data_IF_741023578141
#
_entry.id   IF_741023578141
#
_cell.length_a   1.000
_cell.length_b   1.000
_cell.length_c   1.000
_cell.angle_alpha   90.00
_cell.angle_beta   90.00
_cell.angle_gamma   90.00
#
_symmetry.space_group_name_H-M   'P 1'
#
loop_
_entity.id
_entity.type
_entity.pdbx_description
1 polymer ?
#
# COMPACT_ATOMS: atom_id res chain seq x y z
N UNK A 1 3.11 18.74 3.06
CA UNK A 1 2.93 19.86 4.41
C UNK A 1 2.77 18.95 5.93
N UNK A 2 2.37 17.57 6.44
CA UNK A 2 2.03 17.07 7.33
C UNK A 2 3.84 17.39 7.89
N UNK A 3 4.91 16.30 7.60
CA UNK A 3 6.54 16.33 7.76
C UNK A 3 7.19 17.75 7.72
N UNK A 4 6.42 18.84 7.48
CA UNK A 4 6.92 19.99 7.65
C UNK A 4 6.30 20.26 8.85
N UNK A 5 4.92 20.50 9.21
CA UNK A 5 4.41 20.52 10.26
C UNK A 5 5.46 19.71 11.43
N UNK A 6 5.83 18.78 11.37
CA UNK A 6 6.19 17.77 12.28
C UNK A 6 7.78 18.04 12.49
N UNK A 7 8.67 18.78 11.58
CA UNK A 7 9.70 19.78 11.41
C UNK A 7 10.06 21.11 12.08
N UNK A 8 8.61 21.47 12.41
CA UNK A 8 8.16 22.73 13.12
C UNK A 8 8.03 22.58 14.19
N UNK A 9 7.23 21.43 15.22
CA UNK A 9 6.54 21.52 16.48
C UNK A 9 7.24 22.37 17.49
N UNK A 10 8.38 22.21 17.82
CA UNK A 10 9.63 22.27 18.87
C UNK A 10 9.94 23.89 18.72
N UNK A 11 9.76 24.59 17.29
CA UNK A 11 9.85 25.74 16.64
C UNK A 11 8.47 26.43 17.07
N UNK A 12 7.23 25.58 17.08
CA UNK A 12 5.98 26.38 17.30
C UNK A 12 5.52 26.36 18.52
N UNK A 13 5.93 25.16 19.57
CA UNK A 13 6.01 25.54 20.89
C UNK A 13 6.70 26.49 21.76
N UNK A 14 8.29 26.46 21.33
CA UNK A 14 9.33 27.93 21.97
C UNK A 14 8.28 29.56 21.45
N UNK A 15 7.74 29.61 20.11
CA UNK A 15 7.13 30.81 20.13
C UNK A 15 5.65 31.05 20.37
N UNK A 16 5.10 29.83 20.96
CA UNK A 16 3.96 30.12 21.82
C UNK A 16 4.49 30.44 23.04
N UNK A 17 4.95 29.75 23.74
CA UNK A 17 5.60 30.07 24.86
C UNK A 17 6.39 31.84 24.81
N UNK A 18 7.27 31.92 24.29
CA UNK A 18 7.73 33.60 24.21
C UNK A 18 6.23 34.35 24.19
N UNK A 19 6.20 34.36 23.16
CA UNK A 19 5.01 35.27 22.94
C UNK A 19 3.59 35.00 23.28
N UNK A 20 3.12 34.13 24.68
CA UNK A 20 2.71 33.63 25.85
C UNK A 20 3.25 34.73 26.85
N UNK A 21 4.40 34.52 26.88
CA UNK A 21 5.14 35.48 28.17
C UNK A 21 5.10 36.65 28.07
N UNK A 22 5.38 37.43 26.55
CA UNK A 22 5.16 39.07 26.59
C UNK A 22 3.76 39.30 26.55
N UNK A 23 2.91 38.56 26.12
CA UNK A 23 1.52 38.98 26.45
C UNK A 23 1.14 39.03 27.35
N UNK A 24 1.70 38.02 28.38
CA UNK A 24 1.13 38.21 29.79
C UNK A 24 1.53 39.63 30.25
N UNK A 25 3.00 40.16 30.15
CA UNK A 25 3.81 41.06 30.60
C UNK A 25 3.62 42.49 30.42
N UNK A 26 2.59 42.69 28.90
CA UNK A 26 2.41 43.45 28.92
C UNK A 26 0.91 43.46 29.25
N UNK A 27 0.34 42.73 30.08
CA UNK A 27 -1.21 42.94 30.52
C UNK A 27 -1.54 42.70 31.77
N UNK A 28 -0.23 42.51 32.61
CA UNK A 28 -0.15 42.10 34.22
C UNK A 28 -0.17 43.50 34.77
N UNK A 29 -1.60 43.58 35.76
CA UNK A 29 -1.15 44.70 36.91
C UNK A 29 -0.51 44.63 37.30
N UNK A 30 -0.30 46.27 37.25
CA UNK A 30 1.11 46.60 38.50
C UNK A 30 0.85 46.72 39.87
N UNK A 31 -0.62 46.57 40.24
CA UNK A 31 -0.85 46.41 41.50
C UNK A 31 -1.01 44.88 41.80
N UNK A 32 -1.54 43.83 41.29
CA UNK A 32 -1.86 42.66 41.72
C UNK A 32 -0.74 42.20 41.11
N UNK A 33 -0.16 42.04 40.42
CA UNK A 33 0.87 41.05 39.48
C UNK A 33 0.23 40.24 38.39
N UNK A 34 -1.27 40.13 38.40
CA UNK A 34 -1.89 39.17 37.24
C UNK A 34 -2.83 40.10 36.74
N UNK A 35 -2.73 38.92 34.98
CA UNK A 35 -3.50 39.37 34.33
C UNK A 35 -5.46 39.39 34.57
N UNK A 36 -5.74 40.37 34.13
CA UNK A 36 -7.45 40.67 34.49
C UNK A 36 -8.36 39.89 33.32
N UNK A 37 -9.51 39.11 34.13
CA UNK A 37 -10.16 39.04 33.04
C UNK A 37 -10.50 39.60 31.62
N UNK A 38 -10.88 40.87 32.06
CA UNK A 38 -10.97 41.52 31.07
C UNK A 38 -10.12 41.55 29.34
N UNK A 39 -8.76 41.59 30.54
CA UNK A 39 -7.74 40.73 29.07
C UNK A 39 -7.58 39.85 28.32
N UNK A 40 -8.00 38.59 29.38
CA UNK A 40 -7.86 37.38 28.93
C UNK A 40 -9.03 36.92 28.09
N UNK A 41 -10.57 37.98 28.13
CA UNK A 41 -11.35 37.87 26.95
C UNK A 41 -10.91 38.03 25.96
N UNK A 42 -9.94 38.67 26.15
CA UNK A 42 -8.95 39.68 24.46
C UNK A 42 -7.93 38.90 24.11
N UNK A 43 -7.71 37.52 24.49
CA UNK A 43 -6.46 37.03 24.08
C UNK A 43 -6.37 36.78 23.20
N UNK A 44 -5.00 36.81 22.01
CA UNK A 44 -4.95 36.57 20.66
C UNK A 44 -5.13 34.98 20.46
N UNK A 45 -5.76 34.93 19.13
CA UNK A 45 -5.76 33.66 18.93
C UNK A 45 -5.39 32.33 19.05
N UNK A 46 -4.16 32.67 18.52
CA UNK A 46 -2.61 31.84 19.04
C UNK A 46 -2.48 31.41 20.28
N UNK A 47 -3.04 32.15 21.16
CA UNK A 47 -2.20 31.84 22.42
C UNK A 47 -3.96 31.18 23.30
N UNK A 48 -5.17 30.90 22.72
CA UNK A 48 -6.41 30.25 22.57
C UNK A 48 -6.66 28.79 22.86
N UNK A 49 -6.41 27.96 23.75
CA UNK A 49 -5.97 27.03 23.82
C UNK A 49 -7.01 26.53 22.83
N UNK A 50 -8.43 26.46 22.62
CA UNK A 50 -8.84 26.00 21.30
C UNK A 50 -8.34 25.79 20.04
N UNK A 51 -7.04 26.57 19.64
CA UNK A 51 -6.11 26.45 18.53
C UNK A 51 -5.13 26.26 18.52
N UNK A 52 -4.79 25.52 19.74
CA UNK A 52 -3.66 24.81 20.05
C UNK A 52 -3.31 24.08 20.08
N UNK A 53 -2.47 23.09 18.96
CA UNK A 53 -2.44 21.71 18.89
C UNK A 53 -1.78 20.94 20.28
N UNK A 54 -2.54 19.86 21.27
CA UNK A 54 -2.42 19.00 22.00
C UNK A 54 -1.57 18.09 21.50
N UNK A 55 -0.87 17.29 22.70
CA UNK A 55 0.14 16.29 22.61
C UNK A 55 0.05 14.92 21.53
N UNK A 56 -1.64 15.51 22.27
CA UNK A 56 -2.52 14.04 21.18
C UNK A 56 -2.50 14.24 19.27
N UNK A 57 -2.52 15.74 19.55
CA UNK A 57 -2.96 16.01 18.19
C UNK A 57 -1.96 15.59 17.01
N UNK A 58 -0.81 16.40 17.80
CA UNK A 58 0.59 15.73 17.35
C UNK A 58 0.80 14.44 17.42
N UNK A 59 0.76 12.96 17.96
CA UNK A 59 0.71 12.35 18.01
C UNK A 59 -0.40 11.59 16.89
N UNK A 60 -1.39 12.23 16.31
CA UNK A 60 -1.85 11.99 15.08
C UNK A 60 -1.56 12.42 13.98
N UNK A 61 -0.55 13.66 13.76
CA UNK A 61 -0.16 13.50 12.94
C UNK A 61 1.29 12.78 12.49
N UNK A 62 1.78 12.42 13.07
CA UNK A 62 3.09 11.42 13.57
C UNK A 62 2.06 10.03 12.64
N UNK A 63 1.13 9.27 12.99
CA UNK A 63 0.48 8.56 12.69
C UNK A 63 0.37 8.70 10.82
N UNK A 64 -0.24 9.59 10.94
CA UNK A 64 -0.56 10.18 9.49
C UNK A 64 0.74 10.70 8.45
N UNK A 65 1.39 10.49 8.98
CA UNK A 65 2.75 11.05 8.51
C UNK A 65 3.66 9.66 7.86
N UNK A 66 2.87 8.29 9.04
CA UNK A 66 3.24 7.38 8.60
C UNK A 66 2.75 6.04 7.94
N UNK A 67 1.35 6.35 7.79
CA UNK A 67 0.24 5.95 6.52
C UNK A 67 0.87 6.26 5.52
N UNK A 68 0.62 7.68 4.90
CA UNK A 68 0.50 8.37 3.75
C UNK A 68 1.48 7.92 3.03
N UNK A 69 2.98 8.16 3.07
CA UNK A 69 4.10 7.38 2.78
C UNK A 69 3.60 6.25 1.78
N UNK A 70 3.61 5.32 2.56
CA UNK A 70 2.66 3.74 2.06
C UNK A 70 1.86 3.97 0.96
N UNK A 71 0.33 4.93 0.89
CA UNK A 71 -0.10 5.32 -0.17
C UNK A 71 0.73 6.12 -1.62
N UNK A 72 1.41 7.14 -1.23
CA UNK A 72 2.42 7.58 -2.10
C UNK A 72 3.28 6.90 -2.75
N UNK A 73 4.01 5.67 -1.92
CA UNK A 73 4.40 4.76 -2.38
C UNK A 73 3.54 3.51 -3.62
N UNK A 74 2.59 3.16 -3.17
CA UNK A 74 1.33 1.88 -4.27
C UNK A 74 1.12 3.02 -5.14
N UNK A 75 0.39 4.38 -4.78
CA UNK A 75 -0.21 5.11 -5.74
C UNK A 75 1.03 5.24 -7.06
N UNK A 76 1.99 5.76 -6.94
CA UNK A 76 3.06 5.60 -7.59
C UNK A 76 3.85 4.75 -8.68
N UNK A 77 3.51 3.56 -8.28
CA UNK A 77 3.87 2.25 -8.48
C UNK A 77 2.46 1.46 -9.12
N UNK A 78 1.25 2.33 -9.51
CA UNK A 78 0.02 1.75 -9.84
C UNK A 78 0.28 2.76 -11.22
N UNK A 79 0.34 3.69 -11.08
CA UNK A 79 0.21 5.31 -11.95
C UNK A 79 0.89 4.91 -13.15
N UNK A 80 2.10 3.93 -13.31
CA UNK A 80 2.97 3.45 -14.06
C UNK A 80 1.71 2.99 -15.74
N UNK A 81 2.22 3.13 -16.53
CA UNK A 81 2.18 2.46 -18.03
C UNK A 81 2.82 1.47 -18.83
N UNK A 82 3.37 0.29 -17.31
CA UNK A 82 3.79 -1.18 -17.28
C UNK A 82 5.68 -0.77 -18.18
N UNK A 83 5.88 0.04 -18.97
CA UNK A 83 6.84 0.06 -19.80
C UNK A 83 8.05 0.29 -18.71
N UNK A 84 8.98 -1.05 -18.88
CA UNK A 84 10.18 -1.43 -18.69
C UNK A 84 11.21 0.06 -18.85
N UNK A 85 11.80 0.95 -17.91
CA UNK A 85 12.69 1.82 -18.20
C UNK A 85 13.88 1.99 -17.11
N UNK A 86 14.77 2.31 -17.53
CA UNK A 86 16.07 2.34 -17.00
C UNK A 86 15.81 4.26 -15.86
N UNK A 87 15.96 4.37 -15.05
CA UNK A 87 15.70 5.28 -14.30
C UNK A 87 16.47 5.98 -13.51
N UNK A 88 16.36 6.80 -12.70
CA UNK A 88 17.49 7.26 -11.54
C UNK A 88 17.63 6.26 -10.49
N UNK A 89 19.01 6.44 -10.67
CA UNK A 89 19.80 5.59 -9.82
C UNK A 89 20.07 4.00 -10.47
N UNK A 90 20.30 4.09 -11.73
CA UNK A 90 20.79 2.87 -12.62
C UNK A 90 19.71 2.00 -12.97
N UNK A 91 18.57 1.88 -12.00
CA UNK A 91 17.77 0.83 -12.00
C UNK A 91 16.63 0.15 -13.26
N UNK A 92 16.10 -0.65 -13.76
CA UNK A 92 15.36 -0.73 -15.17
C UNK A 92 14.65 -1.41 -14.43
N UNK A 93 12.83 -0.85 -14.44
CA UNK A 93 12.04 -1.49 -14.95
C UNK A 93 10.77 -0.69 -14.86
N UNK A 94 9.43 -1.46 -14.71
CA UNK A 94 8.32 -1.11 -15.17
C UNK A 94 7.30 -0.42 -13.88
N UNK A 95 6.34 0.12 -14.03
CA UNK A 95 5.14 1.01 -13.02
C UNK A 95 4.46 0.53 -13.74
N UNK A 96 2.93 0.41 -12.93
CA UNK A 96 1.31 0.14 -13.32
C UNK A 96 1.28 -1.15 -14.30
N UNK A 97 1.89 -2.63 -13.28
CA UNK A 97 1.85 -3.83 -13.85
C UNK A 97 0.27 -4.29 -13.66
N UNK A 98 -0.17 -5.04 -14.79
CA UNK A 98 -1.49 -5.44 -14.13
C UNK A 98 -1.82 -6.46 -12.67
N UNK A 99 -0.62 -6.90 -12.33
CA UNK A 99 -0.13 -7.58 -11.44
C UNK A 99 -0.17 -7.34 -10.11
N UNK A 100 0.00 -5.76 -10.25
CA UNK A 100 0.98 -5.09 -9.24
C UNK A 100 -0.23 -4.73 -8.22
N UNK A 101 -1.78 -4.67 -9.02
CA UNK A 101 -2.93 -4.22 -8.32
C UNK A 101 -3.73 -4.55 -7.50
N UNK A 102 -3.80 -5.97 -7.67
CA UNK A 102 -4.13 -6.88 -5.95
C UNK A 102 -3.41 -6.64 -5.01
N UNK A 103 -1.82 -6.72 -5.17
CA UNK A 103 -0.50 -6.76 -4.40
C UNK A 103 -0.83 -5.18 -3.30
N UNK A 104 -1.19 -4.12 -3.98
CA UNK A 104 -1.29 -2.72 -3.94
C UNK A 104 -2.70 -2.67 -2.69
N UNK A 105 -3.79 -3.35 -3.01
CA UNK A 105 -4.73 -3.02 -2.40
C UNK A 105 -4.55 -3.64 -1.11
N UNK A 106 -4.33 -5.15 -1.19
CA UNK A 106 -3.61 -5.75 -0.05
C UNK A 106 -2.69 -5.00 1.42
N UNK A 107 -1.46 -4.76 0.11
CA UNK A 107 -0.73 -3.96 0.75
C UNK A 107 -1.53 -2.63 1.92
N UNK A 108 -1.97 -1.54 1.02
CA UNK A 108 -2.93 -0.61 2.04
C UNK A 108 -3.93 -1.21 2.34
N UNK A 109 -4.94 -2.14 2.56
CA UNK A 109 -6.07 -2.70 3.46
C UNK A 109 -5.17 -3.40 4.82
N UNK A 110 -4.19 -4.11 4.60
CA UNK A 110 -3.55 -4.58 5.65
C UNK A 110 -2.97 -3.18 6.64
N UNK A 111 -2.68 -2.17 5.73
CA UNK A 111 -1.84 -1.03 6.49
C UNK A 111 -2.87 -0.74 7.62
N UNK A 112 -4.02 -0.02 6.99
CA UNK A 112 -5.36 0.62 7.72
C UNK A 112 -5.70 -0.22 8.37
N UNK A 113 -5.67 -1.54 8.53
CA UNK A 113 -5.89 -2.89 9.50
C UNK A 113 -5.12 -2.44 10.77
N UNK A 114 -4.05 -2.30 10.64
CA UNK A 114 -3.12 -1.86 11.60
C UNK A 114 -3.59 -0.91 12.48
N UNK A 115 -3.20 0.19 11.83
CA UNK A 115 -3.73 1.70 12.41
C UNK A 115 -5.19 1.39 12.86
N UNK A 116 -6.01 0.94 12.34
CA UNK A 116 -7.55 0.70 12.78
C UNK A 116 -7.77 0.01 14.27
N UNK A 117 -6.40 -0.58 14.55
CA UNK A 117 -6.32 -1.74 15.81
C UNK A 117 -5.33 -0.49 16.64
N UNK A 118 -4.53 0.01 16.38
CA UNK A 118 -4.25 1.08 17.03
C UNK A 118 -4.79 2.32 17.37
N UNK A 119 -5.39 2.40 16.83
CA UNK A 119 -6.91 3.44 16.79
C UNK A 119 -7.63 3.00 17.89
N UNK A 120 -7.74 1.86 18.66
CA UNK A 120 -8.43 1.20 18.89
C UNK A 120 -8.41 1.95 20.86
N UNK A 121 -7.26 1.97 21.26
CA UNK A 121 -6.61 2.17 22.38
C UNK A 121 -6.29 3.48 22.87
N UNK A 122 -6.74 4.61 21.36
CA UNK A 122 -6.34 6.04 21.65
C UNK A 122 -7.20 6.70 22.61
N UNK A 123 -6.74 7.55 23.72
CA UNK A 123 -7.39 8.41 24.59
C UNK A 123 -8.17 9.56 23.92
N UNK A 124 -7.91 10.07 22.65
CA UNK A 124 -8.92 10.66 22.51
C UNK A 124 -9.34 10.26 20.70
N UNK A 125 -9.70 9.33 20.96
CA UNK A 125 -9.81 8.39 19.04
C UNK A 125 -10.56 9.05 18.15
N UNK A 126 -11.82 9.90 17.75
CA UNK A 126 -12.98 9.93 17.76
C UNK A 126 -12.59 10.32 15.94
N UNK A 127 -11.76 11.47 15.78
CA UNK A 127 -11.42 11.92 14.51
C UNK A 127 -10.69 11.13 13.78
N UNK A 128 -9.32 10.75 14.48
CA UNK A 128 -8.19 9.69 13.83
C UNK A 128 -9.28 8.21 13.46
N UNK A 129 -9.35 7.68 14.66
CA UNK A 129 -10.62 6.33 14.54
C UNK A 129 -11.57 6.72 12.84
N UNK A 130 -12.42 7.57 13.29
CA UNK A 130 -13.33 7.71 12.24
C UNK A 130 -12.86 8.05 10.70
N UNK A 131 -11.81 9.04 10.79
CA UNK A 131 -10.93 8.66 9.15
C UNK A 131 -10.25 7.16 9.03
N UNK A 132 -9.76 6.88 9.96
CA UNK A 132 -8.93 5.36 9.61
C UNK A 132 -10.31 4.65 9.09
N UNK A 133 -11.27 4.52 9.53
CA UNK A 133 -12.41 3.47 9.28
C UNK A 133 -12.96 4.06 7.81
N UNK A 134 -13.08 5.25 7.83
CA UNK A 134 -13.74 5.82 6.47
C UNK A 134 -12.95 5.49 5.51
N UNK A 135 -11.01 5.82 5.17
CA UNK A 135 -10.27 5.02 4.11
C UNK A 135 -10.66 3.86 3.84
N UNK A 136 -10.55 3.00 5.13
CA UNK A 136 -10.41 1.34 5.27
C UNK A 136 -11.98 0.98 4.39
N UNK A 137 -12.56 1.69 4.70
CA UNK A 137 -14.18 1.21 4.29
C UNK A 137 -14.43 1.59 2.50
N UNK A 138 -13.63 3.10 2.21
CA UNK A 138 -13.44 3.33 1.09
C UNK A 138 -12.48 2.44 -0.13
N UNK A 139 -11.49 1.76 0.91
CA UNK A 139 -10.33 0.78 0.21
C UNK A 139 -10.95 -0.55 -0.53
N UNK A 140 -11.65 -0.68 1.07
CA UNK A 140 -12.76 -2.64 0.78
C UNK A 140 -13.30 -1.90 -0.86
N UNK A 141 -14.31 -0.83 -0.20
CA UNK A 141 -15.57 -0.81 -1.38
C UNK A 141 -14.19 -0.97 -3.07
N UNK A 142 -13.01 -0.70 -2.91
CA UNK A 142 -12.60 -0.23 -4.57
C UNK A 142 -12.32 -1.63 -4.55
N UNK A 143 -11.36 -2.42 -3.52
CA UNK A 143 -11.36 -3.74 -3.66
C UNK A 143 -12.40 -4.32 -3.93
N UNK A 144 -13.31 -4.61 -3.37
CA UNK A 144 -14.63 -5.95 -4.16
C UNK A 144 -14.77 -5.35 -5.43
N UNK A 145 -14.72 -4.11 -6.18
CA UNK A 145 -15.18 -4.13 -7.59
C UNK A 145 -14.04 -4.59 -8.26
N UNK A 146 -12.79 -5.04 -7.90
CA UNK A 146 -12.05 -5.65 -9.05
C UNK A 146 -12.11 -7.27 -9.65
N UNK A 147 -13.78 -7.71 -8.33
CA UNK A 147 -14.06 -8.66 -9.12
C UNK A 147 -15.15 -8.91 -10.36
N UNK A 148 -15.36 -7.33 -10.91
CA UNK A 148 -15.78 -7.07 -11.75
C UNK A 148 -15.01 -7.17 -13.00
N UNK A 149 -13.41 -7.57 -12.88
CA UNK A 149 -12.64 -7.71 -13.83
C UNK A 149 -11.84 -8.55 -13.08
N UNK A 150 -12.08 -9.94 -13.82
CA UNK A 150 -11.50 -11.28 -13.72
C UNK A 150 -9.38 -10.75 -14.19
N UNK A 151 -9.33 -10.09 -14.96
CA UNK A 151 -7.97 -9.98 -15.23
C UNK A 151 -7.09 -9.81 -14.61
N UNK A 152 -7.50 -9.22 -13.33
CA UNK A 152 -6.33 -8.86 -12.00
C UNK A 152 -5.96 -10.12 -11.12
N UNK A 153 -6.63 -11.19 -11.35
CA UNK A 153 -6.48 -12.31 -10.58
C UNK A 153 -5.93 -13.07 -11.42
N UNK A 154 -6.39 -13.39 -12.96
CA UNK A 154 -5.46 -13.85 -13.89
C UNK A 154 -4.33 -13.74 -14.18
N UNK A 155 -3.63 -12.27 -14.35
CA UNK A 155 -2.69 -12.05 -14.04
C UNK A 155 -2.16 -12.87 -12.88
N UNK A 156 -2.09 -12.78 -11.67
CA UNK A 156 -1.20 -13.09 -10.60
C UNK A 156 -1.36 -14.74 -10.80
N UNK A 157 -2.59 -15.16 -11.27
CA UNK A 157 -2.27 -16.70 -11.28
C UNK A 157 -1.60 -16.63 -12.34
N UNK A 158 -1.27 -16.58 -13.52
CA UNK A 158 -0.63 -16.34 -14.33
C UNK A 158 1.34 -16.06 -13.93
N UNK A 159 1.20 -15.41 -13.26
CA UNK A 159 2.52 -15.04 -12.79
C UNK A 159 3.38 -15.94 -11.89
N UNK A 160 4.59 -16.51 -12.71
CA UNK A 160 5.36 -17.56 -12.33
C UNK A 160 5.81 -17.36 -10.71
N UNK A 161 6.04 -16.46 -10.31
CA UNK A 161 6.45 -15.83 -9.13
C UNK A 161 5.31 -16.05 -8.01
N UNK A 162 4.00 -15.89 -8.45
CA UNK A 162 3.11 -15.89 -7.54
C UNK A 162 2.02 -17.22 -7.53
N UNK A 163 1.71 -17.21 -8.58
CA UNK A 163 0.39 -18.30 -9.53
C UNK A 163 -0.90 -18.45 -7.78
N UNK A 164 -1.14 -19.59 -7.91
CA UNK A 164 -2.21 -19.98 -7.12
C UNK A 164 -1.62 -19.82 -5.25
N UNK A 165 -0.21 -20.32 -5.17
CA UNK A 165 0.39 -20.52 -3.68
C UNK A 165 -0.36 -18.83 -2.91
N UNK A 166 0.35 -17.68 -3.68
CA UNK A 166 -0.03 -16.25 -3.57
C UNK A 166 -1.11 -16.56 -2.98
N UNK A 167 -2.30 -16.65 -3.33
CA UNK A 167 -4.11 -16.40 -3.11
C UNK A 167 -3.96 -17.42 -1.83
N UNK A 168 -3.50 -18.84 -1.79
CA UNK A 168 -3.55 -19.62 -0.19
C UNK A 168 -2.64 -19.19 0.49
N UNK A 169 -1.74 -18.20 0.10
CA UNK A 169 -0.89 -17.62 1.69
C UNK A 169 -1.69 -16.72 1.94
N UNK A 170 -1.84 -15.69 1.04
CA UNK A 170 -2.58 -14.31 1.46
C UNK A 170 -4.26 -14.30 2.04
N UNK A 171 -4.97 -15.49 1.37
CA UNK A 171 -6.14 -15.60 1.63
C UNK A 171 -6.68 -16.63 2.41
N UNK A 172 -5.54 -17.58 3.20
CA UNK A 172 -5.65 -18.14 3.89
C UNK A 172 -6.91 -18.20 5.01
N UNK A 173 -7.16 -17.32 5.60
CA UNK A 173 -8.73 -16.88 6.59
C UNK A 173 -9.98 -16.85 5.65
N UNK A 174 -9.95 -16.63 3.92
CA UNK A 174 -11.02 -16.59 3.35
C UNK A 174 -11.22 -17.65 2.05
N UNK A 175 -11.21 -18.73 2.57
CA UNK A 175 -10.67 -20.26 1.45
C UNK A 175 -12.00 -19.70 -0.03
N UNK A 176 -13.73 -19.16 0.50
CA UNK A 176 -14.18 -18.94 -0.63
C UNK A 176 -13.69 -18.09 -1.85
N UNK A 177 -12.62 -17.30 -1.16
CA UNK A 177 -12.11 -15.60 -2.23
C UNK A 177 -11.41 -16.68 -2.93
N UNK A 178 -10.67 -17.32 -2.64
CA UNK A 178 -9.96 -18.47 -3.76
C UNK A 178 -10.79 -18.85 -4.65
N UNK A 179 -11.93 -19.85 -4.26
CA UNK A 179 -12.55 -20.77 -5.05
C UNK A 179 -13.39 -19.83 -5.63
N UNK A 180 -13.94 -18.64 -5.71
CA UNK A 180 -14.29 -17.60 -6.57
C UNK A 180 -12.96 -17.11 -7.44
N UNK A 181 -12.21 -17.24 -7.09
CA UNK A 181 -11.30 -16.22 -8.07
C UNK A 181 -10.56 -17.49 -9.08
N UNK A 182 -10.47 -18.54 -8.20
CA UNK A 182 -10.35 -19.78 -9.31
C UNK A 182 -11.21 -20.34 -10.42
N UNK A 183 -12.37 -20.20 -10.04
CA UNK A 183 -13.81 -19.80 -11.17
C UNK A 183 -13.86 -18.93 -12.00
N UNK A 184 -13.67 -17.37 -11.75
CA UNK A 184 -13.54 -16.45 -12.30
C UNK A 184 -12.31 -16.88 -13.43
N UNK A 185 -11.08 -16.89 -12.96
CA UNK A 185 -9.70 -17.32 -14.09
C UNK A 185 -10.12 -18.51 -14.86
N UNK A 186 -10.60 -19.53 -14.30
CA UNK A 186 -11.09 -20.64 -15.59
C UNK A 186 -12.20 -20.31 -16.67
N UNK A 187 -13.44 -19.48 -16.17
CA UNK A 187 -14.15 -18.75 -16.92
C UNK A 187 -13.07 -18.08 -18.07
N UNK A 188 -12.28 -17.29 -17.94
CA UNK A 188 -11.64 -15.95 -18.66
C UNK A 188 -10.92 -17.54 -19.69
N UNK A 189 -10.29 -18.19 -19.05
CA UNK A 189 -9.28 -19.23 -19.86
C UNK A 189 -10.14 -19.81 -20.69
N UNK A 190 -11.70 -20.84 -20.36
CA UNK A 190 -12.19 -21.45 -21.14
C UNK A 190 -13.07 -20.22 -22.29
N UNK A 191 -13.75 -19.16 -22.13
CA UNK A 191 -14.44 -18.70 -23.01
C UNK A 191 -13.56 -17.49 -23.79
N UNK A 192 -11.99 -17.23 -23.40
CA UNK A 192 -11.91 -16.25 -24.73
C UNK A 192 -10.38 -17.07 -24.95
N UNK A 193 -9.58 -17.89 -24.26
CA UNK A 193 -8.09 -18.28 -24.73
C UNK A 193 -8.24 -19.64 -24.83
N UNK A 194 -8.73 -20.60 -24.24
CA UNK A 194 -8.19 -22.09 -24.73
C UNK A 194 -8.62 -22.58 -25.79
N UNK A 195 -9.17 -21.82 -26.65
CA UNK A 195 -9.51 -22.06 -28.47
C UNK A 195 -8.53 -21.33 -29.06
N UNK A 196 -7.82 -20.63 -28.66
CA UNK A 196 -6.78 -19.58 -29.50
C UNK A 196 -5.79 -20.12 -30.11
N UNK A 197 -5.40 -20.26 -31.30
CA UNK A 197 -4.72 -21.39 -31.82
C UNK A 197 -3.37 -20.10 -31.59
N UNK A 198 -2.18 -20.55 -30.68
CA UNK A 198 -0.87 -20.06 -30.37
C UNK A 198 0.16 -20.17 -31.38
N UNK A 199 0.24 -19.01 -31.91
CA UNK A 199 1.37 -18.45 -33.14
C UNK A 199 2.49 -18.77 -32.73
N UNK A 200 3.07 -20.25 -32.84
CA UNK A 200 4.61 -20.09 -32.62
C UNK A 200 5.37 -19.62 -33.96
N UNK A 201 5.95 -18.39 -33.49
CA UNK A 201 6.57 -17.72 -34.30
C UNK A 201 8.00 -17.88 -33.85
N UNK A 202 8.68 -18.83 -34.56
CA UNK A 202 9.90 -19.52 -34.08
C UNK A 202 11.04 -18.34 -33.90
N UNK A 203 11.30 -17.11 -34.09
CA UNK A 203 11.96 -16.43 -34.27
C UNK A 203 12.65 -15.10 -33.15
N UNK A 204 11.88 -15.80 -31.77
CA UNK A 204 12.69 -14.89 -30.86
C UNK A 204 13.71 -16.04 -30.22
N UNK A 205 14.99 -15.86 -30.10
CA UNK A 205 16.30 -16.65 -29.51
C UNK A 205 15.69 -17.17 -27.85
N UNK A 206 15.56 -18.36 -28.07
CA UNK A 206 15.15 -19.02 -26.81
C UNK A 206 16.38 -19.22 -25.71
N UNK A 207 17.18 -18.39 -25.84
CA UNK A 207 18.71 -18.36 -25.42
C UNK A 207 19.22 -17.08 -24.59
N UNK A 208 18.37 -16.06 -24.41
CA UNK A 208 18.42 -15.46 -23.50
C UNK A 208 17.72 -15.41 -21.99
N UNK A 209 18.26 -16.10 -20.77
CA UNK A 209 17.77 -16.00 -19.64
C UNK A 209 17.09 -14.75 -18.87
N UNK A 210 15.67 -15.32 -18.45
CA UNK A 210 14.86 -14.31 -17.67
C UNK A 210 15.78 -13.69 -16.97
N UNK A 211 15.53 -11.93 -17.12
CA UNK A 211 16.26 -10.99 -16.34
C UNK A 211 16.76 -11.39 -14.60
N UNK A 212 17.82 -11.94 -14.30
CA UNK A 212 18.04 -12.33 -12.80
C UNK A 212 17.70 -10.98 -11.86
N UNK A 213 17.14 -11.13 -11.00
CA UNK A 213 16.91 -10.18 -10.03
C UNK A 213 18.39 -8.48 -9.69
N UNK A 214 18.26 -7.74 -10.32
CA UNK A 214 19.52 -6.98 -9.48
C UNK A 214 18.49 -6.46 -8.32
N UNK A 215 19.34 -6.22 -7.18
CA UNK A 215 18.89 -5.65 -5.84
C UNK A 215 17.74 -4.68 -5.87
N UNK A 216 16.73 -4.64 -5.61
CA UNK A 216 15.49 -4.22 -5.93
C UNK A 216 15.31 -2.98 -4.51
N UNK A 217 14.51 -2.16 -4.69
CA UNK A 217 14.24 -1.10 -3.52
C UNK A 217 12.66 -0.53 -4.20
N UNK A 218 11.73 -0.84 -4.05
CA UNK A 218 10.72 -0.63 -4.29
C UNK A 218 10.31 -0.38 -2.63
N UNK A 219 9.78 0.14 -2.21
CA UNK A 219 9.22 0.43 -0.59
C UNK A 219 7.82 -0.78 -0.84
N UNK A 220 7.25 -1.08 -2.32
CA UNK A 220 6.28 -1.90 -2.46
C UNK A 220 6.65 -3.26 -2.79
N UNK A 221 7.69 -3.67 -3.85
CA UNK A 221 8.23 -5.07 -3.38
C UNK A 221 8.63 -5.70 -2.19
N UNK A 222 8.79 -5.11 -1.20
CA UNK A 222 9.66 -5.17 0.26
C UNK A 222 8.14 -6.13 0.62
N UNK A 223 6.51 -5.47 0.52
CA UNK A 223 5.70 -6.05 1.05
C UNK A 223 4.81 -6.77 0.22
N UNK A 224 5.19 -6.99 -0.99
CA UNK A 224 4.48 -8.16 -1.76
C UNK A 224 5.33 -9.54 -1.33
N UNK A 225 4.37 -10.10 -0.34
CA UNK A 225 4.66 -11.09 0.01
C UNK A 225 4.84 -12.21 -1.32
N UNK A 226 6.25 -12.59 -1.29
CA UNK A 226 5.81 -14.26 -2.17
C UNK A 226 5.72 -15.30 -1.63
N UNK A 227 5.51 -16.17 -2.50
CA UNK A 227 4.80 -17.31 -2.06
C UNK A 227 6.03 -17.69 -0.72
N UNK A 228 5.91 -18.43 0.34
CA UNK A 228 6.64 -19.01 1.01
C UNK A 228 6.91 -20.69 0.75
N UNK A 229 6.28 -20.85 -0.10
CA UNK A 229 6.00 -22.60 -0.30
C UNK A 229 7.11 -23.00 -1.29
N UNK A 230 7.86 -23.67 -1.40
CA UNK A 230 9.13 -24.46 -2.01
C UNK A 230 7.44 -25.68 -2.41
N UNK A 231 6.71 -25.76 -3.56
CA UNK A 231 5.91 -26.49 -3.75
C UNK A 231 6.97 -27.40 -4.42
N UNK A 232 5.87 -29.49 -3.84
CA UNK A 232 6.18 -30.36 -4.37
C UNK A 232 6.65 -30.70 -5.59
N UNK A 233 7.64 -31.13 -6.46
CA UNK A 233 7.35 -31.36 -7.56
C UNK A 233 6.66 -32.27 -8.44
N UNK A 234 5.85 -32.32 -9.13
CA UNK A 234 4.64 -33.23 -9.63
C UNK A 234 4.70 -33.78 -11.13
N UNK A 235 5.85 -34.90 -11.57
CA UNK A 235 6.12 -35.04 -12.11
C UNK A 235 4.65 -35.91 -13.59
N UNK A 236 3.78 -35.25 -13.43
CA UNK A 236 2.84 -35.52 -14.30
C UNK A 236 1.97 -34.18 -14.90
N UNK A 237 2.32 -33.72 -16.08
CA UNK A 237 1.11 -32.86 -16.58
C UNK A 237 -0.15 -33.61 -17.27
N UNK A 238 -0.75 -33.24 -16.66
CA UNK A 238 -2.40 -34.25 -16.97
C UNK A 238 -2.77 -33.00 -16.68
N UNK A 239 -3.67 -32.73 -17.92
CA UNK A 239 -4.68 -31.58 -18.07
C UNK A 239 -4.32 -30.69 -19.44
N UNK A 240 -5.28 -29.18 -19.32
CA UNK A 240 -5.20 -28.84 -20.68
C UNK A 240 -3.99 -27.94 -20.43
N UNK A 241 -3.46 -26.84 -21.54
CA UNK A 241 -2.63 -25.52 -21.12
C UNK A 241 -1.94 -25.36 -19.80
N UNK A 242 -3.02 -24.23 -19.58
CA UNK A 242 -3.64 -24.13 -18.15
C UNK A 242 -2.98 -24.68 -17.12
N UNK A 243 -3.17 -25.62 -16.98
CA UNK A 243 -3.33 -26.90 -15.95
C UNK A 243 -1.85 -27.25 -15.71
N UNK A 244 -1.09 -27.39 -17.14
CA UNK A 244 -0.08 -27.59 -17.47
C UNK A 244 0.92 -26.61 -16.97
N UNK A 245 0.46 -25.15 -17.36
CA UNK A 245 1.40 -24.61 -16.65
C UNK A 245 1.40 -23.74 -15.27
N UNK A 246 0.37 -24.40 -15.01
CA UNK A 246 0.57 -24.43 -13.09
C UNK A 246 1.22 -24.96 -12.12
N UNK A 247 1.14 -26.53 -12.97
CA UNK A 247 1.96 -27.52 -12.75
C UNK A 247 3.48 -27.44 -12.94
N UNK A 248 3.95 -26.91 -14.08
CA UNK A 248 5.39 -26.49 -14.77
C UNK A 248 6.25 -25.70 -14.11
N UNK A 249 6.67 -25.77 -13.05
CA UNK A 249 7.48 -25.04 -12.08
C UNK A 249 8.81 -25.22 -11.68
N UNK A 250 10.08 -24.10 -12.10
CA UNK A 250 11.41 -24.48 -12.42
C UNK A 250 11.76 -23.49 -10.90
N UNK A 251 12.63 -23.74 -10.31
CA UNK A 251 13.13 -23.04 -8.76
C UNK A 251 13.48 -21.99 -8.88
N UNK A 252 13.73 -21.16 -10.45
CA UNK A 252 14.12 -20.07 -10.74
C UNK A 252 12.75 -18.93 -10.74
N UNK A 253 11.40 -19.56 -10.88
CA UNK A 253 10.27 -18.97 -11.02
C UNK A 253 9.97 -17.70 -9.94
N UNK A 254 10.29 -17.98 -8.61
CA UNK A 254 10.46 -16.69 -7.80
C UNK A 254 10.85 -15.69 -7.92
N UNK A 255 12.02 -15.82 -8.25
CA UNK A 255 12.90 -14.75 -8.89
C UNK A 255 12.63 -13.69 -10.10
N UNK A 256 11.42 -14.51 -10.81
CA UNK A 256 10.50 -13.59 -12.24
C UNK A 256 10.11 -12.66 -11.79
N UNK A 257 10.23 -11.23 -12.30
CA UNK A 257 9.32 -9.89 -12.20
C UNK A 257 8.83 -9.24 -13.56
N UNK A 258 9.07 -9.56 -14.16
CA UNK A 258 8.32 -9.17 -15.56
C UNK A 258 7.80 -10.87 -16.34
N UNK A 259 6.37 -11.05 -16.11
CA UNK A 259 6.39 -12.25 -16.69
C UNK A 259 5.89 -12.36 -17.90
N UNK A 260 5.85 -11.57 -18.64
CA UNK A 260 5.72 -11.26 -20.12
C UNK A 260 7.12 -11.49 -20.66
N UNK A 261 8.44 -11.13 -20.23
CA UNK A 261 9.71 -11.60 -20.35
C UNK A 261 10.03 -12.97 -20.78
N UNK A 262 8.73 -13.66 -19.53
CA UNK A 262 9.64 -15.02 -19.10
C UNK A 262 8.81 -16.16 -20.07
#
# INVERSE_FOLDING_TARGET
MIRRALRLKTSIELLLIKYKAQWEDENRSKKTGQVTQAKLAKKPRILRDENQLMDKDWEVLYYLEAILPVFETVVKTLEGDGHIRRRKQGWTGSYGNIWDVVLGYELLLNTLEEYKRLAADFPNPEHFRIRINLAWGKLDEYYQRLDETPIYYTAIALHPAYRWDWFDETWAHKPSWVEKAKEMVADVWLSDYAHLEVRTSSSRGDDEPPAKRPRFFNPFEKNSRLPSSIPPYTAAIVGDEYQAWQTDRDASDGNVRDPIGY
#
